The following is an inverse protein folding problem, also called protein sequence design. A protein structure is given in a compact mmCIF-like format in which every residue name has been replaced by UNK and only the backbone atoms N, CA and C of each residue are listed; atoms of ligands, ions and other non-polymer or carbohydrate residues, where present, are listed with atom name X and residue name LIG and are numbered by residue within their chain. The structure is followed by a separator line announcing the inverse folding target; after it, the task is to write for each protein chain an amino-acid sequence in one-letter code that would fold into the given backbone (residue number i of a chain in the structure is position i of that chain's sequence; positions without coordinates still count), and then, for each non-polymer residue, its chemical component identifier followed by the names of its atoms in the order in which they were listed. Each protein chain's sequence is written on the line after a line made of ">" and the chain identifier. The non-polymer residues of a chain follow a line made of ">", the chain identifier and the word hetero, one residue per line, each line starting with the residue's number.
data_IF_885108587129
#
_entry.id   IF_885108587129
#
_cell.length_a   1.000
_cell.length_b   1.000
_cell.length_c   1.000
_cell.angle_alpha   90.00
_cell.angle_beta   90.00
_cell.angle_gamma   90.00
#
_symmetry.space_group_name_H-M   'P 1'
#
loop_
_entity.id
_entity.type
_entity.pdbx_description
1 polymer ?
#
# COMPACT_ATOMS: atom_id res chain seq x y z
N UNK A 1 -26.59 18.91 -44.17
CA UNK A 1 -26.46 17.92 -43.91
C UNK A 1 -25.26 17.29 -43.27
N UNK A 2 -25.18 17.38 -42.09
CA UNK A 2 -25.45 16.68 -41.55
C UNK A 2 -24.02 15.42 -41.35
N UNK A 3 -22.94 15.13 -40.39
CA UNK A 3 -22.91 14.58 -39.13
C UNK A 3 -21.78 15.23 -38.27
N UNK A 4 -22.62 15.53 -36.58
CA UNK A 4 -21.07 15.73 -35.78
C UNK A 4 -20.40 14.83 -35.25
N UNK A 5 -19.00 15.06 -35.63
CA UNK A 5 -18.05 14.47 -34.90
C UNK A 5 -18.13 15.02 -33.97
N UNK A 6 -17.79 14.34 -32.50
CA UNK A 6 -18.13 15.00 -31.15
C UNK A 6 -16.58 15.55 -31.09
N UNK A 7 -16.70 16.95 -30.63
CA UNK A 7 -14.77 17.25 -30.40
C UNK A 7 -14.22 17.07 -29.62
N UNK A 8 -12.58 16.66 -30.07
CA UNK A 8 -11.93 16.02 -28.77
C UNK A 8 -11.86 17.03 -27.70
N UNK A 9 -12.17 16.22 -26.40
CA UNK A 9 -12.50 17.16 -25.21
C UNK A 9 -11.57 17.41 -24.46
N UNK A 10 -11.32 19.08 -23.93
CA UNK A 10 -9.92 19.32 -23.55
C UNK A 10 -9.21 18.96 -22.52
N UNK A 11 -8.96 17.94 -22.24
CA UNK A 11 -8.22 17.50 -21.17
C UNK A 11 -6.93 18.28 -20.95
N UNK A 12 -6.00 18.21 -19.47
CA UNK A 12 -4.68 19.28 -19.74
C UNK A 12 -4.21 17.84 -20.02
N UNK A 13 -3.68 17.89 -21.00
CA UNK A 13 -2.03 17.32 -21.01
C UNK A 13 -1.43 17.03 -19.88
N UNK A 14 -1.51 15.92 -19.63
CA UNK A 14 -0.58 15.47 -17.87
C UNK A 14 0.08 14.34 -18.59
N UNK A 15 1.57 14.86 -18.30
CA UNK A 15 2.89 13.64 -18.29
C UNK A 15 2.82 12.99 -17.72
N UNK A 16 2.78 11.61 -18.10
CA UNK A 16 3.07 10.55 -17.34
C UNK A 16 4.34 10.39 -17.21
N UNK A 17 5.41 9.96 -15.93
CA UNK A 17 6.70 9.27 -16.08
C UNK A 17 6.46 8.16 -15.92
N UNK A 18 7.18 7.54 -16.48
CA UNK A 18 7.56 6.02 -16.23
C UNK A 18 8.46 5.86 -15.47
N UNK A 19 8.21 5.03 -14.33
CA UNK A 19 8.91 4.68 -13.09
C UNK A 19 9.63 2.87 -13.50
N UNK A 20 11.21 3.06 -13.09
CA UNK A 20 11.29 2.21 -12.96
C UNK A 20 12.30 1.82 -11.77
N UNK A 21 11.58 0.64 -10.99
CA UNK A 21 12.17 0.37 -9.76
C UNK A 21 13.47 -0.87 -9.56
N UNK A 22 13.32 -1.15 -11.09
CA UNK A 22 14.14 -2.46 -11.10
C UNK A 22 15.98 -1.78 -11.73
N UNK A 23 16.96 -2.03 -11.15
CA UNK A 23 18.24 -1.87 -11.13
C UNK A 23 18.55 -2.15 -12.87
N UNK A 24 18.15 -3.70 -12.60
CA UNK A 24 18.56 -4.53 -14.08
C UNK A 24 17.25 -4.99 -14.27
N UNK A 25 16.91 -5.09 -15.42
CA UNK A 25 15.51 -6.29 -15.64
C UNK A 25 16.05 -7.86 -15.76
N UNK A 26 17.25 -7.50 -16.11
CA UNK A 26 17.80 -9.44 -16.20
C UNK A 26 17.96 -10.51 -14.71
N UNK A 27 17.40 -9.53 -13.77
CA UNK A 27 17.14 -10.91 -12.14
C UNK A 27 15.56 -10.77 -12.01
N UNK A 28 14.19 -9.65 -13.06
CA UNK A 28 13.05 -9.56 -12.24
C UNK A 28 12.56 -11.64 -12.43
N UNK A 29 11.79 -11.57 -11.22
CA UNK A 29 10.98 -13.00 -11.22
C UNK A 29 9.78 -12.47 -11.46
N UNK A 30 8.54 -13.27 -11.97
CA UNK A 30 7.55 -12.87 -12.13
C UNK A 30 6.18 -14.10 -11.84
N UNK A 31 5.41 -13.88 -10.87
CA UNK A 31 4.39 -14.74 -10.49
C UNK A 31 3.81 -15.07 -11.73
N UNK A 32 3.80 -16.89 -12.18
CA UNK A 32 2.88 -17.00 -13.18
C UNK A 32 1.55 -17.04 -13.10
N UNK A 33 0.89 -16.98 -14.73
CA UNK A 33 -0.57 -16.67 -14.81
C UNK A 33 -1.41 -15.07 -15.07
N UNK A 34 -0.23 -14.26 -14.88
CA UNK A 34 -1.09 -13.09 -14.36
C UNK A 34 -1.48 -12.70 -13.39
N UNK A 35 -2.10 -11.57 -12.69
CA UNK A 35 -2.87 -11.56 -11.36
C UNK A 35 -3.99 -10.28 -11.84
N UNK A 36 -5.09 -10.41 -11.37
CA UNK A 36 -6.09 -9.22 -11.53
C UNK A 36 -5.97 -8.10 -9.79
N UNK A 37 -5.48 -7.45 -10.57
CA UNK A 37 -5.95 -6.25 -9.26
C UNK A 37 -7.13 -5.49 -9.01
N UNK A 38 -7.78 -5.93 -7.87
CA UNK A 38 -8.98 -5.32 -7.47
C UNK A 38 -9.39 -3.61 -7.84
N UNK A 39 -9.98 -2.94 -8.73
CA UNK A 39 -10.20 -1.55 -8.93
C UNK A 39 -11.23 -1.12 -7.72
N UNK A 40 -11.46 -1.51 -6.97
CA UNK A 40 -12.40 -1.32 -5.57
C UNK A 40 -11.69 -1.06 -4.67
N UNK A 41 -10.48 -1.80 -4.48
CA UNK A 41 -9.72 -1.49 -3.00
C UNK A 41 -8.42 -1.04 -2.99
N UNK A 42 -8.31 -0.44 -4.70
CA UNK A 42 -6.62 -0.12 -5.13
C UNK A 42 -6.80 1.71 -5.42
N UNK A 43 -5.95 1.86 -4.70
CA UNK A 43 -5.47 3.49 -5.10
C UNK A 43 -4.16 3.74 -5.19
N UNK A 44 -3.54 4.67 -5.55
CA UNK A 44 -2.15 5.06 -4.90
C UNK A 44 -2.57 7.06 -4.37
N UNK A 45 -2.42 7.21 -3.22
CA UNK A 45 -3.04 7.59 -2.28
C UNK A 45 -1.92 8.89 -2.51
N UNK A 46 -0.57 8.55 -3.02
CA UNK A 46 0.98 9.12 -3.04
C UNK A 46 0.62 9.90 -4.15
N UNK A 47 -0.70 9.69 -5.23
CA UNK A 47 -0.09 10.19 -6.75
C UNK A 47 -1.39 11.75 -6.94
N UNK A 48 -1.26 12.40 -5.80
CA UNK A 48 -1.99 13.40 -6.44
C UNK A 48 -2.31 14.04 -7.33
N UNK A 49 -3.68 14.18 -7.26
CA UNK A 49 -4.70 14.30 -8.60
C UNK A 49 -4.91 13.45 -9.31
N UNK A 50 -4.40 12.33 -9.16
CA UNK A 50 -4.32 11.14 -10.19
C UNK A 50 -4.44 9.62 -9.57
N UNK A 51 -4.66 9.24 -8.46
CA UNK A 51 -5.37 8.75 -7.47
C UNK A 51 -5.92 7.45 -7.83
N UNK A 52 -6.58 7.19 -9.18
CA UNK A 52 -6.87 6.07 -9.90
C UNK A 52 -5.88 5.32 -10.70
N UNK A 53 -4.43 6.34 -10.73
CA UNK A 53 -3.56 5.33 -11.61
C UNK A 53 -2.34 5.21 -10.72
N UNK A 54 -2.35 3.66 -10.60
CA UNK A 54 -1.21 2.90 -9.73
C UNK A 54 0.37 2.87 -10.57
N UNK A 55 1.00 3.57 -9.67
CA UNK A 55 2.08 3.52 -10.22
C UNK A 55 3.44 2.36 -10.03
N UNK A 56 4.57 2.20 -10.45
CA UNK A 56 5.28 1.31 -10.50
C UNK A 56 5.81 1.42 -8.96
N UNK A 57 6.00 0.09 -8.10
CA UNK A 57 6.96 0.26 -7.19
C UNK A 57 5.90 0.21 -5.53
N UNK A 58 4.36 0.42 -5.55
CA UNK A 58 3.90 -0.20 -5.22
C UNK A 58 3.29 -1.70 -4.71
N UNK A 59 3.65 -1.77 -3.33
CA UNK A 59 3.55 -2.94 -2.59
C UNK A 59 2.06 -3.64 -2.43
N UNK A 60 2.48 -4.65 -2.75
CA UNK A 60 0.92 -5.63 -3.17
C UNK A 60 0.94 -6.84 -2.40
N UNK A 61 -0.44 -6.87 -1.72
CA UNK A 61 -1.04 -8.30 -1.02
C UNK A 61 -2.33 -8.82 -1.93
N UNK A 62 -2.47 -10.13 -1.58
CA UNK A 62 -3.47 -10.37 -1.75
C UNK A 62 -4.46 -10.14 -0.87
N UNK A 63 -5.93 -10.60 -1.49
CA UNK A 63 -6.97 -9.72 -0.41
C UNK A 63 -7.43 -11.54 -0.40
N UNK A 64 -8.13 -11.70 0.51
CA UNK A 64 -8.58 -12.86 1.27
C UNK A 64 -9.15 -13.72 0.65
N UNK A 65 -10.94 -12.35 0.34
CA UNK A 65 -12.17 -12.56 -0.58
C UNK A 65 -11.37 -12.45 -1.46
N UNK A 66 -12.06 -13.19 -2.61
CA UNK A 66 -11.53 -13.03 -3.97
C UNK A 66 -10.19 -13.13 -4.89
N UNK A 67 -9.07 -13.22 -3.77
CA UNK A 67 -8.13 -13.90 -4.54
C UNK A 67 -7.35 -12.59 -5.10
N UNK A 68 -7.98 -11.60 -5.42
CA UNK A 68 -7.76 -10.56 -6.24
C UNK A 68 -6.46 -9.50 -5.61
N UNK A 69 -5.62 -9.02 -6.00
CA UNK A 69 -4.48 -8.10 -5.34
C UNK A 69 -4.86 -6.53 -5.36
N UNK A 70 -3.85 -6.24 -3.96
CA UNK A 70 -4.28 -4.47 -3.96
C UNK A 70 -2.91 -3.84 -3.20
N UNK A 71 -2.92 -2.75 -3.25
CA UNK A 71 -1.69 -2.15 -2.37
C UNK A 71 -1.83 -2.80 -0.98
N UNK A 72 -1.00 -3.00 -0.58
CA UNK A 72 -0.79 -3.24 0.88
C UNK A 72 -0.80 -2.40 1.97
N UNK A 73 -0.47 -1.04 1.70
CA UNK A 73 0.07 0.11 2.63
C UNK A 73 -1.21 1.02 2.05
N UNK A 74 -1.52 1.52 2.96
CA UNK A 74 -2.67 2.73 2.12
C UNK A 74 -2.08 3.89 2.70
N UNK A 75 -0.83 4.13 3.79
CA UNK A 75 -0.15 5.33 3.73
C UNK A 75 0.57 5.16 5.46
N UNK A 76 0.99 6.20 5.77
CA UNK A 76 1.82 5.71 7.48
C UNK A 76 1.18 6.93 8.50
N UNK A 77 1.77 6.57 8.89
CA UNK A 77 1.67 7.71 10.74
C UNK A 77 2.48 8.88 10.89
N UNK A 78 2.16 9.93 10.67
CA UNK A 78 2.45 11.32 11.14
C UNK A 78 3.32 11.50 11.58
N UNK A 79 3.29 11.22 13.08
CA UNK A 79 3.73 11.36 14.06
C UNK A 79 3.63 10.01 15.41
N UNK A 80 4.85 10.11 15.81
CA UNK A 80 4.75 8.75 16.84
C UNK A 80 3.99 9.25 18.02
N UNK A 81 3.59 7.96 18.52
CA UNK A 81 2.84 7.56 19.45
C UNK A 81 3.39 6.48 20.39
N UNK A 82 3.07 7.22 21.54
CA UNK A 82 3.17 6.42 22.79
C UNK A 82 2.50 6.18 23.81
N UNK A 83 2.24 4.89 24.13
CA UNK A 83 0.81 3.93 24.71
C UNK A 83 0.35 4.95 26.02
N UNK A 84 1.58 4.99 26.63
CA UNK A 84 1.74 5.41 27.70
C UNK A 84 1.10 7.28 28.19
N UNK A 85 1.80 7.54 27.13
CA UNK A 85 1.11 9.64 26.80
C UNK A 85 -0.15 9.89 26.54
N UNK A 86 -0.59 10.95 26.75
CA UNK A 86 -1.40 11.66 26.58
C UNK A 86 -2.01 11.65 24.99
N UNK A 87 -1.25 11.72 24.31
CA UNK A 87 -1.09 11.66 22.73
C UNK A 87 -1.39 9.97 22.58
N UNK A 88 -1.28 9.19 23.29
CA UNK A 88 -1.72 8.01 22.86
C UNK A 88 -2.87 7.48 23.24
N UNK A 89 -3.13 8.12 24.51
CA UNK A 89 -4.48 7.80 25.06
C UNK A 89 -5.44 8.15 24.88
N UNK A 90 -5.24 8.97 23.74
CA UNK A 90 -5.99 9.77 23.37
C UNK A 90 -7.48 9.23 22.35
N UNK A 91 -7.44 7.64 22.07
CA UNK A 91 -8.05 7.47 21.26
C UNK A 91 -8.40 8.07 20.15
N UNK A 92 -6.87 8.15 18.95
CA UNK A 92 -6.88 9.17 18.10
C UNK A 92 -5.29 8.66 17.75
N UNK A 93 -5.37 8.22 16.06
CA UNK A 93 -4.15 8.92 15.80
C UNK A 93 -4.25 10.23 14.49
N UNK A 94 -2.62 10.04 14.06
CA UNK A 94 -3.06 10.87 12.95
C UNK A 94 -2.11 10.68 11.59
N UNK A 95 -2.93 10.90 10.70
CA UNK A 95 -2.08 10.73 9.17
C UNK A 95 -1.88 11.59 8.20
N UNK A 96 -1.94 11.27 6.99
CA UNK A 96 -2.23 12.66 5.61
C UNK A 96 -3.64 12.81 5.55
N UNK A 97 -3.94 13.76 4.96
CA UNK A 97 -5.53 13.86 4.66
C UNK A 97 -5.63 12.84 3.55
N UNK A 98 -4.72 12.63 2.44
CA UNK A 98 -4.75 11.91 1.53
C UNK A 98 -5.04 10.26 1.91
N UNK A 99 -3.58 10.19 3.03
CA UNK A 99 -3.68 8.61 3.48
C UNK A 99 -5.40 8.12 4.23
N UNK A 100 -6.08 9.39 4.95
CA UNK A 100 -7.45 9.42 5.37
C UNK A 100 -8.42 9.49 4.62
N UNK A 101 -8.47 9.80 2.99
CA UNK A 101 -9.17 9.96 2.23
C UNK A 101 -9.33 8.16 1.82
N UNK A 102 -8.21 8.06 1.76
CA UNK A 102 -7.87 6.59 1.24
C UNK A 102 -8.66 5.56 2.34
N UNK A 103 -8.24 5.33 3.31
CA UNK A 103 -8.99 4.63 4.51
C UNK A 103 -10.71 4.77 4.38
N UNK A 104 -11.10 5.96 4.44
CA UNK A 104 -12.49 6.01 4.27
C UNK A 104 -13.02 4.96 2.99
N UNK A 105 -12.17 5.80 1.93
CA UNK A 105 -12.43 4.97 0.93
C UNK A 105 -12.49 2.96 0.61
N UNK A 106 -11.29 2.49 1.42
CA UNK A 106 -11.29 1.33 1.76
C UNK A 106 -11.66 0.41 2.53
N UNK A 107 -11.63 1.14 3.89
CA UNK A 107 -12.44 0.57 5.12
C UNK A 107 -13.72 0.89 5.53
N UNK A 108 -13.96 2.22 4.96
CA UNK A 108 -15.16 3.04 5.51
C UNK A 108 -14.94 4.09 6.16
N UNK A 109 -15.53 5.13 6.77
CA UNK A 109 -15.53 6.11 7.45
C UNK A 109 -15.17 5.65 9.01
N UNK A 110 -15.85 4.37 9.27
CA UNK A 110 -15.60 3.24 9.98
C UNK A 110 -15.34 1.92 9.52
N UNK A 111 -14.67 1.39 10.02
CA UNK A 111 -13.98 0.24 9.89
C UNK A 111 -12.98 -0.35 10.89
N UNK A 112 -12.45 -1.30 10.02
CA UNK A 112 -11.02 -1.96 10.76
C UNK A 112 -9.58 -1.73 10.32
N UNK A 113 -8.61 -1.68 10.83
CA UNK A 113 -7.82 -1.51 9.81
C UNK A 113 -6.35 -1.97 10.81
N UNK A 114 -5.27 -1.85 10.19
CA UNK A 114 -3.86 -1.95 10.81
C UNK A 114 -2.90 -1.32 10.74
N UNK A 115 -2.27 -1.36 12.12
CA UNK A 115 -0.81 -0.46 12.25
C UNK A 115 0.50 -1.42 12.50
N UNK A 116 1.24 -1.38 11.20
CA UNK A 116 2.59 -2.45 11.27
C UNK A 116 3.68 -1.23 11.49
N UNK A 117 4.72 -1.25 12.94
CA UNK A 117 5.64 -0.49 12.52
C UNK A 117 6.42 -1.32 14.29
N UNK A 118 7.80 -0.75 14.61
CA UNK A 118 8.36 -0.78 15.70
C UNK A 118 7.99 -0.06 16.97
N UNK A 119 7.98 -0.31 18.10
CA UNK A 119 7.50 0.34 19.00
C UNK A 119 8.32 1.63 19.63
N UNK A 120 9.59 1.40 19.00
CA UNK A 120 11.00 2.00 18.96
C UNK A 120 11.78 1.92 17.70
N UNK A 121 12.34 2.98 17.77
CA UNK A 121 13.20 3.00 15.83
C UNK A 121 14.04 1.73 16.09
N UNK A 122 13.89 0.90 15.06
CA UNK A 122 14.97 -0.30 14.94
C UNK A 122 14.76 -1.18 15.18
N UNK A 123 13.51 -1.44 17.06
CA UNK A 123 13.22 -2.60 17.45
C UNK A 123 12.59 -3.50 16.07
N UNK A 124 11.48 -4.37 16.61
CA UNK A 124 11.23 -5.69 16.11
C UNK A 124 9.85 -4.94 15.72
N UNK A 125 9.38 -4.82 14.84
CA UNK A 125 8.09 -4.78 14.19
C UNK A 125 6.76 -5.03 14.61
N UNK A 126 5.95 -4.57 15.83
CA UNK A 126 4.92 -4.61 16.00
C UNK A 126 3.41 -4.23 15.32
N UNK A 127 2.50 -5.59 15.38
CA UNK A 127 1.34 -5.03 14.66
C UNK A 127 0.19 -5.14 15.66
N UNK A 128 -1.28 -4.28 15.69
CA UNK A 128 -2.31 -4.44 16.06
C UNK A 128 -3.43 -3.65 15.02
N UNK A 129 -4.31 -4.65 15.57
CA UNK A 129 -5.88 -3.56 14.67
C UNK A 129 -6.47 -3.23 15.47
N UNK A 130 -6.93 -2.10 14.49
CA UNK A 130 -7.72 -1.19 15.53
C UNK A 130 -9.22 -0.99 14.43
N UNK A 131 -9.92 -0.51 15.70
CA UNK A 131 -11.31 -0.56 14.63
C UNK A 131 -11.57 1.00 14.87
N UNK A 132 -11.81 1.73 13.28
CA UNK A 132 -11.60 3.68 13.61
C UNK A 132 -13.32 3.68 13.81
N UNK A 133 -13.42 5.02 14.56
CA UNK A 133 -14.97 5.19 15.10
C UNK A 133 -14.95 6.40 14.32
N UNK A 134 -14.16 7.39 13.58
CA UNK A 134 -14.69 8.29 12.41
C UNK A 134 -13.14 8.68 11.97
N UNK A 135 -13.27 9.19 10.93
CA UNK A 135 -12.06 9.84 9.92
C UNK A 135 -12.27 10.91 9.68
N UNK A 136 -11.47 11.70 9.51
CA UNK A 136 -11.83 13.27 9.13
C UNK A 136 -10.66 13.09 8.07
N UNK A 137 -11.09 13.39 6.43
CA UNK A 137 -9.99 13.35 5.22
C UNK A 137 -9.54 14.74 5.15
N UNK A 138 -9.94 15.69 6.07
CA UNK A 138 -9.61 17.03 5.72
C UNK A 138 -8.83 16.94 6.52
N UNK A 139 -8.55 16.88 7.78
CA UNK A 139 -7.67 17.04 8.69
C UNK A 139 -6.27 15.38 9.15
N UNK A 140 -7.03 14.52 8.56
CA UNK A 140 -5.89 13.50 8.73
C UNK A 140 -6.16 13.03 10.38
N UNK A 141 -7.17 13.32 10.55
CA UNK A 141 -7.65 12.69 12.16
C UNK A 141 -8.25 11.25 12.28
N UNK A 142 -7.83 10.20 12.75
CA UNK A 142 -8.54 8.88 12.84
C UNK A 142 -8.75 8.78 13.94
N UNK A 143 -10.19 8.61 14.60
CA UNK A 143 -10.73 8.47 15.96
C UNK A 143 -10.67 6.80 16.09
N UNK A 144 -10.53 6.33 17.02
CA UNK A 144 -10.40 4.99 16.67
C UNK A 144 -11.05 4.26 18.44
N UNK A 145 -11.72 3.06 18.31
CA UNK A 145 -12.41 2.45 19.53
C UNK A 145 -11.49 1.95 20.48
N UNK A 146 -11.65 2.34 21.57
CA UNK A 146 -10.52 2.09 23.07
C UNK A 146 -9.66 3.18 23.02
N UNK A 147 -9.20 2.82 24.90
CA UNK A 147 -8.78 3.77 25.10
C UNK A 147 -6.86 4.55 24.94
N UNK A 148 -6.46 3.46 24.62
CA UNK A 148 -5.06 3.06 24.21
C UNK A 148 -4.64 1.94 22.84
N UNK A 149 -3.86 3.02 22.30
CA UNK A 149 -2.84 1.73 21.42
C UNK A 149 -2.21 0.83 22.53
N UNK A 150 -1.75 -0.24 22.04
CA UNK A 150 -1.42 -1.73 22.96
C UNK A 150 0.45 -1.58 22.76
N UNK A 151 0.55 -1.08 22.28
CA UNK A 151 1.95 -0.26 22.16
C UNK A 151 2.38 0.93 21.11
N UNK A 152 3.58 1.35 21.26
CA UNK A 152 3.97 2.28 21.10
C UNK A 152 4.13 2.03 19.39
N UNK A 153 4.68 3.50 18.84
CA UNK A 153 4.60 3.40 17.45
C UNK A 153 5.38 4.87 16.69
N UNK A 154 6.55 4.43 16.28
CA UNK A 154 7.35 5.26 15.58
C UNK A 154 6.38 5.88 14.54
N UNK A 155 6.79 7.27 13.89
CA UNK A 155 6.68 7.96 12.84
C UNK A 155 6.77 7.24 11.27
N UNK A 156 6.25 7.40 10.42
CA UNK A 156 6.05 6.25 9.50
C UNK A 156 5.82 4.97 9.56
N UNK A 157 5.38 4.32 10.51
CA UNK A 157 4.52 2.88 10.62
C UNK A 157 3.93 3.01 9.39
N UNK A 158 3.49 1.84 9.49
CA UNK A 158 2.63 1.61 8.23
C UNK A 158 0.77 1.43 8.43
N UNK A 159 -0.11 2.44 7.86
CA UNK A 159 -1.06 2.40 7.79
C UNK A 159 -1.46 0.84 7.03
N UNK A 160 -2.58 -0.27 7.56
CA UNK A 160 -2.52 -1.20 6.49
C UNK A 160 -4.48 -2.05 6.18
N UNK A 161 -4.70 -2.16 5.21
CA UNK A 161 -6.07 -2.53 5.56
C UNK A 161 -6.02 -4.12 6.28
N UNK A 162 -7.64 -4.26 6.63
CA UNK A 162 -7.19 -5.51 6.92
C UNK A 162 -7.96 -6.34 6.41
N UNK A 163 -7.98 -6.76 4.81
CA UNK A 163 -9.12 -7.38 4.31
C UNK A 163 -7.86 -8.81 3.24
N UNK A 164 -6.77 -9.18 3.94
CA UNK A 164 -5.86 -9.67 3.48
C UNK A 164 -4.45 -9.42 3.23
N UNK A 165 -4.81 -8.32 2.03
CA UNK A 165 -3.90 -7.67 1.93
C UNK A 165 -2.93 -7.18 2.34
N UNK A 166 -2.59 -7.00 3.48
CA UNK A 166 -1.85 -5.83 4.54
C UNK A 166 -0.19 -6.83 4.71
N UNK A 167 -0.42 -8.00 3.96
CA UNK A 167 1.04 -8.64 3.66
C UNK A 167 1.73 -8.49 2.23
N UNK A 168 2.33 -7.95 1.90
CA UNK A 168 3.01 -7.78 0.68
C UNK A 168 3.24 -9.10 0.20
N UNK A 169 2.99 -9.53 -1.17
CA UNK A 169 3.47 -10.98 -1.99
C UNK A 169 4.31 -10.65 -3.15
N UNK A 170 4.11 -9.38 -3.27
CA UNK A 170 4.95 -8.40 -4.88
C UNK A 170 4.79 -7.03 -5.00
N UNK A 171 5.45 -6.57 -5.93
CA UNK A 171 5.15 -5.35 -6.22
C UNK A 171 4.71 -5.16 -7.75
N UNK A 172 4.00 -3.85 -8.13
CA UNK A 172 3.51 -3.83 -9.43
C UNK A 172 5.50 -3.41 -10.10
N UNK A 173 5.28 -3.67 -11.20
CA UNK A 173 6.97 -3.76 -12.40
C UNK A 173 7.02 -1.98 -12.69
N UNK A 174 8.05 -2.20 -13.10
CA UNK A 174 8.41 -1.00 -14.26
C UNK A 174 7.00 -1.06 -14.98
N UNK A 175 6.60 0.39 -15.25
CA UNK A 175 5.93 0.89 -16.26
C UNK A 175 5.51 2.40 -16.28
N UNK A 176 4.47 2.38 -17.02
CA UNK A 176 3.48 3.93 -16.70
C UNK A 176 2.59 3.27 -15.95
N UNK A 177 1.73 4.49 -15.24
CA UNK A 177 0.78 3.96 -14.02
C UNK A 177 -0.36 3.37 -15.03
N UNK A 178 -0.68 2.42 -13.94
CA UNK A 178 -1.83 1.62 -14.33
C UNK A 178 -3.14 2.45 -13.77
N UNK A 179 -3.61 2.37 -14.74
CA UNK A 179 -5.37 2.93 -14.72
C UNK A 179 -6.64 1.86 -13.97
N UNK A 180 -7.11 2.10 -12.85
CA UNK A 180 -7.94 0.66 -12.09
C UNK A 180 -9.71 1.72 -12.14
N UNK A 181 -9.82 2.59 -13.46
CA UNK A 181 -11.18 2.66 -13.42
C UNK A 181 -11.58 3.09 -14.69
N UNK A 182 -12.59 3.05 -14.87
CA UNK A 182 -13.11 3.15 -16.96
C UNK A 182 -13.08 4.86 -16.70
N UNK A 183 -13.46 5.05 -18.13
CA UNK A 183 -13.74 6.55 -18.60
C UNK A 183 -14.70 7.41 -17.90
N UNK A 184 -15.34 6.69 -17.02
CA UNK A 184 -16.67 7.02 -16.20
C UNK A 184 -16.05 7.27 -14.89
N UNK A 185 -15.01 7.14 -14.26
CA UNK A 185 -14.05 6.70 -13.06
C UNK A 185 -15.01 5.59 -12.39
N UNK A 186 -15.49 5.16 -13.13
CA UNK A 186 -16.22 3.93 -11.85
C UNK A 186 -15.18 2.73 -12.02
N UNK A 187 -15.19 1.65 -10.84
CA UNK A 187 -13.65 1.31 -10.27
C UNK A 187 -13.94 -0.08 -11.17
N UNK A 188 -13.06 -0.61 -12.36
CA UNK A 188 -12.86 -1.83 -12.68
C UNK A 188 -11.66 -2.77 -11.99
N UNK A 189 -11.23 -3.88 -12.42
CA UNK A 189 -10.81 -4.76 -11.86
C UNK A 189 -9.93 -4.93 -13.48
N UNK A 190 -8.41 -4.67 -12.96
CA UNK A 190 -6.87 -5.39 -14.29
C UNK A 190 -6.58 -6.20 -14.53
N UNK A 191 -6.52 -6.33 -14.92
CA UNK A 191 -5.28 -7.67 -15.39
C UNK A 191 -4.04 -7.48 -15.59
N UNK A 192 -3.40 -7.75 -14.62
CA UNK A 192 -1.78 -7.32 -14.65
C UNK A 192 -0.94 -8.91 -15.43
N UNK A 193 -0.48 -8.41 -16.47
CA UNK A 193 0.36 -9.46 -17.24
C UNK A 193 1.47 -10.06 -16.18
N UNK A 194 2.28 -9.26 -15.62
CA UNK A 194 3.47 -9.71 -14.97
C UNK A 194 2.92 -8.76 -13.98
N UNK A 195 3.51 -9.71 -12.46
CA UNK A 195 3.51 -9.52 -11.32
C UNK A 195 4.77 -9.86 -10.99
N UNK A 196 5.52 -8.71 -10.09
CA UNK A 196 6.99 -8.79 -9.96
C UNK A 196 6.90 -9.98 -8.41
N UNK A 197 7.62 -10.56 -8.39
CA UNK A 197 8.13 -11.23 -7.16
C UNK A 197 9.63 -11.65 -7.01
N UNK A 198 10.86 -11.24 -7.58
CA UNK A 198 11.54 -11.05 -6.97
C UNK A 198 12.63 -10.03 -8.28
N UNK A 199 13.76 -9.87 -7.74
CA UNK A 199 14.52 -8.74 -8.79
C UNK A 199 15.41 -8.07 -7.92
N UNK A 200 16.44 -7.24 -8.55
CA UNK A 200 17.01 -6.21 -7.88
C UNK A 200 16.63 -4.83 -7.83
N UNK A 201 15.95 -3.97 -6.78
CA UNK A 201 15.18 -3.01 -6.76
C UNK A 201 15.89 -2.31 -6.16
N UNK A 202 15.70 -0.71 -6.98
CA UNK A 202 16.06 0.66 -6.40
C UNK A 202 15.08 1.02 -5.15
N UNK A 203 15.55 0.83 -4.14
CA UNK A 203 14.44 0.81 -2.70
C UNK A 203 13.73 2.78 -2.63
N UNK A 204 14.52 3.33 -3.29
CA UNK A 204 14.03 4.34 -3.15
C UNK A 204 12.67 4.64 -4.19
N UNK A 205 12.91 4.10 -5.51
CA UNK A 205 11.33 4.14 -6.21
C UNK A 205 10.32 2.82 -5.69
N UNK A 206 10.67 2.40 -4.24
CA UNK A 206 9.04 2.04 -3.74
C UNK A 206 8.56 2.53 -3.03
N UNK A 207 7.21 2.63 -3.42
CA UNK A 207 6.18 3.49 -2.65
C UNK A 207 6.00 3.24 -1.37
N UNK A 208 6.10 4.05 -0.42
CA UNK A 208 5.63 4.21 1.05
C UNK A 208 7.01 3.44 1.82
N UNK A 209 8.38 3.27 0.65
CA UNK A 209 9.84 2.70 1.31
C UNK A 209 9.79 3.34 2.56
N UNK A 210 9.87 2.66 3.57
CA UNK A 210 10.52 3.18 5.45
C UNK A 210 11.72 3.67 5.39
N UNK A 211 11.91 4.30 6.24
CA UNK A 211 13.06 5.17 6.56
C UNK A 211 13.26 4.24 7.90
N UNK A 212 12.50 3.81 8.62
CA UNK A 212 13.55 2.98 9.66
C UNK A 212 13.51 1.33 9.65
N UNK A 213 14.98 1.26 9.54
CA UNK A 213 15.44 -0.35 9.07
C UNK A 213 14.82 -1.18 9.84
N UNK A 214 14.57 -1.70 10.90
CA UNK A 214 13.29 -2.67 11.28
C UNK A 214 12.17 -3.00 10.22
N UNK A 215 11.48 -1.35 9.85
CA UNK A 215 10.33 -1.99 8.94
C UNK A 215 11.28 -2.39 7.40
N UNK A 216 12.05 -1.80 7.00
CA UNK A 216 13.08 -2.18 5.89
C UNK A 216 13.09 -3.36 5.77
N UNK A 217 13.44 -4.15 6.82
CA UNK A 217 14.02 -5.61 7.30
C UNK A 217 12.79 -6.42 7.24
N UNK A 218 11.44 -5.71 7.94
CA UNK A 218 10.27 -6.44 7.84
C UNK A 218 9.83 -6.51 6.42
N UNK A 219 9.61 -5.49 5.36
CA UNK A 219 9.49 -5.73 4.01
C UNK A 219 10.30 -6.85 3.34
N UNK A 220 11.29 -6.65 3.47
CA UNK A 220 12.48 -7.73 2.96
C UNK A 220 11.91 -9.15 3.11
N UNK A 221 12.13 -9.60 4.36
CA UNK A 221 11.63 -10.45 5.04
C UNK A 221 10.24 -11.02 4.19
N UNK A 222 8.74 -10.20 4.74
CA UNK A 222 7.72 -10.78 3.67
C UNK A 222 8.42 -11.24 2.52
N UNK A 223 8.70 -10.11 1.55
CA UNK A 223 8.62 -10.40 0.43
C UNK A 223 9.26 -11.73 -0.43
N UNK A 224 10.76 -11.42 0.67
CA UNK A 224 11.87 -12.88 0.51
C UNK A 224 11.56 -14.33 1.18
N UNK A 225 9.87 -14.39 1.56
CA UNK A 225 9.16 -15.47 2.12
C UNK A 225 9.38 -16.19 3.83
N UNK A 226 10.35 -15.24 4.37
CA UNK A 226 10.81 -14.89 5.60
C UNK A 226 9.75 -14.79 6.71
N UNK A 227 8.27 -15.01 6.43
CA UNK A 227 7.20 -14.73 6.93
C UNK A 227 7.13 -14.10 8.57
N UNK A 228 6.03 -13.53 8.37
CA UNK A 228 4.86 -13.05 9.86
C UNK A 228 3.79 -12.42 9.43
N UNK A 229 2.77 -13.60 8.80
CA UNK A 229 1.81 -13.60 9.59
C UNK A 229 1.00 -14.87 9.99
N UNK A 230 0.44 -15.14 11.17
CA UNK A 230 0.17 -16.17 12.33
C UNK A 230 -0.87 -17.09 11.75
N UNK A 231 -1.32 -16.48 10.59
CA UNK A 231 -2.66 -17.10 9.98
C UNK A 231 -2.22 -17.51 8.13
N UNK A 232 -1.28 -17.38 7.63
CA UNK A 232 -0.88 -18.13 6.67
C UNK A 232 -0.28 -19.61 6.54
N UNK A 233 -1.14 -20.26 6.28
CA UNK A 233 -0.57 -22.06 5.89
C UNK A 233 0.51 -21.91 4.92
N UNK A 234 1.75 -22.57 5.59
CA UNK A 234 2.93 -22.54 4.21
C UNK A 234 2.62 -23.07 2.93
N UNK A 235 1.62 -23.82 2.69
CA UNK A 235 1.00 -24.46 1.15
C UNK A 235 0.80 -23.22 0.38
N UNK A 236 0.50 -22.11 1.16
CA UNK A 236 -0.02 -20.77 -0.14
C UNK A 236 0.94 -20.13 -0.42
N UNK A 237 2.11 -20.14 0.13
CA UNK A 237 3.19 -19.38 -0.68
C UNK A 237 3.65 -19.72 -1.89
N UNK A 238 3.43 -18.86 -2.69
CA UNK A 238 4.32 -19.17 -3.71
C UNK A 238 5.68 -19.48 -3.81
N UNK A 239 6.88 -19.96 -4.42
CA UNK A 239 8.15 -19.88 -4.33
C UNK A 239 8.42 -18.44 -5.15
N UNK A 240 8.78 -18.03 -4.15
CA UNK A 240 9.28 -16.66 -4.06
C UNK A 240 10.48 -16.52 -4.86
N UNK A 241 11.31 -15.76 -5.39
CA UNK A 241 12.54 -15.42 -5.74
C UNK A 241 12.87 -14.30 -4.90
N UNK A 242 14.20 -14.18 -4.67
CA UNK A 242 14.80 -13.10 -3.88
C UNK A 242 14.67 -11.97 -4.11
N UNK A 243 14.45 -10.51 -3.19
CA UNK A 243 14.52 -9.55 -3.82
C UNK A 243 15.65 -9.25 -2.86
N UNK A 244 16.32 -8.34 -3.60
CA UNK A 244 17.60 -7.73 -3.42
C UNK A 244 17.47 -6.10 -3.43
N UNK A 245 17.45 -5.11 -2.66
CA UNK A 245 17.14 -3.86 -2.12
C UNK A 245 18.37 -3.44 -2.52
N UNK A 246 18.62 -2.13 -3.22
CA UNK A 246 19.74 -1.70 -2.90
C UNK A 246 19.73 -0.24 -2.24
N UNK A 247 20.30 0.38 -1.23
CA UNK A 247 19.89 1.55 -0.45
C UNK A 247 20.77 2.25 -0.40
N UNK A 248 21.91 2.21 -1.56
CA UNK A 248 22.71 3.58 -2.33
C UNK A 248 22.66 4.38 -2.34
N UNK A 249 21.08 4.72 -2.15
CA UNK A 249 20.56 6.08 -2.86
C UNK A 249 19.59 7.00 -2.21
#
# INVERSE_FOLDING_TARGET
>A
MGSSHELPGRGTVRQTLRRRILLTPDHAIYLPGGKTISGSTSRDPLNTGDVQYLRAGLLMGKITSGGKYAPSIMGVLTTAYDKDSSTGASGVIQVSAATATEMVRRTGATGTFRILGPPTANATTATETFAATAINVTTGVVSISGSFLAADYVAGSFIQPNDGSQTPLGLLDDGDPLKVTDVDEANVDVQLSRFLIGGVLDASQVINWPSDTSLQNWVRAVLNGGVVDLNMTTAEQPARGPFIFDDRY
#
